data_IF_804287670482
#
_entry.id   IF_804287670482
#
_cell.length_a   1.000
_cell.length_b   1.000
_cell.length_c   1.000
_cell.angle_alpha   90.00
_cell.angle_beta   90.00
_cell.angle_gamma   90.00
#
_symmetry.space_group_name_H-M   'P 1'
#
loop_
_entity.id
_entity.type
_entity.pdbx_description
1 polymer ?
#
# COMPACT_ATOMS: atom_id res chain seq x y z
N UNK A 1 9.50 -22.17 7.04
CA UNK A 1 8.34 -22.77 6.55
C UNK A 1 9.32 -22.01 4.86
N UNK A 2 8.89 -23.07 3.79
CA UNK A 2 9.29 -22.79 2.06
C UNK A 2 8.66 -21.44 2.14
N UNK A 3 9.31 -20.52 1.10
CA UNK A 3 8.79 -19.65 0.03
C UNK A 3 8.02 -20.26 -0.98
N UNK A 4 6.91 -20.39 -0.86
CA UNK A 4 5.91 -20.43 -1.90
C UNK A 4 5.55 -19.83 -3.49
N UNK A 5 5.75 -20.33 -4.45
CA UNK A 5 5.57 -19.53 -5.77
C UNK A 5 4.47 -18.76 -5.91
N UNK A 6 3.97 -17.84 -6.35
CA UNK A 6 2.33 -17.15 -6.00
C UNK A 6 1.16 -18.26 -6.53
N UNK A 7 1.05 -19.28 -7.56
CA UNK A 7 0.28 -20.33 -7.75
C UNK A 7 0.57 -21.11 -6.50
N UNK A 8 1.87 -21.36 -6.05
CA UNK A 8 1.56 -22.61 -4.37
C UNK A 8 0.72 -21.99 -3.40
N UNK A 9 1.20 -20.50 -2.94
CA UNK A 9 0.22 -19.88 -2.41
C UNK A 9 -1.18 -19.98 -2.41
N UNK A 10 -1.83 -19.58 -3.64
CA UNK A 10 -3.22 -19.78 -3.58
C UNK A 10 -3.61 -20.85 -3.88
N UNK A 11 -2.82 -22.08 -4.11
CA UNK A 11 -3.25 -23.44 -3.73
C UNK A 11 -3.12 -23.72 -2.26
N UNK A 12 -2.41 -23.16 -1.79
CA UNK A 12 -1.89 -23.61 -0.35
C UNK A 12 -3.04 -22.74 0.47
N UNK A 13 -3.33 -21.86 0.41
CA UNK A 13 -4.66 -20.85 1.06
C UNK A 13 -6.05 -20.83 0.44
N UNK A 14 -6.14 -21.77 -0.48
CA UNK A 14 -7.36 -22.10 -0.88
C UNK A 14 -8.74 -22.04 0.13
N UNK A 15 -8.67 -23.13 0.90
CA UNK A 15 -9.64 -23.39 2.27
C UNK A 15 -9.04 -22.69 3.75
N UNK A 16 -8.45 -21.79 3.77
CA UNK A 16 -7.57 -21.38 4.47
C UNK A 16 -8.79 -20.51 5.67
N UNK A 17 -8.55 -20.60 6.61
CA UNK A 17 -9.66 -19.37 7.63
C UNK A 17 -8.75 -18.22 7.42
N UNK A 18 -9.50 -16.72 7.73
CA UNK A 18 -9.17 -15.39 7.36
C UNK A 18 -8.35 -15.45 8.39
N UNK A 19 -7.94 -16.17 9.70
CA UNK A 19 -7.49 -15.87 11.12
C UNK A 19 -6.18 -16.64 10.26
N UNK A 20 -5.86 -17.49 9.60
CA UNK A 20 -4.49 -18.09 9.08
C UNK A 20 -4.06 -17.30 8.20
N UNK A 21 -5.33 -17.00 7.05
CA UNK A 21 -4.69 -15.83 5.78
C UNK A 21 -3.71 -15.03 6.45
N UNK A 22 -4.28 -14.02 8.08
CA UNK A 22 -4.11 -12.64 8.61
C UNK A 22 -2.23 -13.13 8.72
N UNK A 23 -2.10 -14.10 9.59
CA UNK A 23 -0.91 -14.73 10.22
C UNK A 23 -0.10 -15.06 9.41
N UNK A 24 -0.15 -15.39 8.16
CA UNK A 24 0.37 -15.85 7.12
C UNK A 24 1.22 -14.89 6.23
N UNK A 25 0.02 -13.42 6.46
CA UNK A 25 0.77 -12.59 5.58
C UNK A 25 1.68 -11.70 6.12
N UNK A 26 1.19 -11.40 7.80
CA UNK A 26 1.92 -10.71 8.53
C UNK A 26 3.70 -11.50 8.78
N UNK A 27 3.53 -12.83 8.50
CA UNK A 27 4.53 -13.85 8.92
C UNK A 27 5.26 -13.64 7.01
N UNK A 28 5.08 -13.56 6.26
CA UNK A 28 5.46 -13.32 4.99
C UNK A 28 6.38 -11.80 5.38
N UNK A 29 5.51 -10.37 5.48
CA UNK A 29 5.72 -9.35 5.70
C UNK A 29 7.21 -9.04 6.41
N UNK A 30 7.15 -9.73 7.35
CA UNK A 30 8.39 -10.24 8.84
C UNK A 30 9.51 -10.54 8.00
N UNK A 31 9.19 -11.52 7.24
CA UNK A 31 10.29 -12.10 6.29
C UNK A 31 10.79 -11.40 5.32
N UNK A 32 10.23 -10.39 4.69
CA UNK A 32 10.45 -9.70 3.37
C UNK A 32 11.14 -8.65 4.14
N UNK A 33 10.60 -8.23 5.41
CA UNK A 33 11.51 -6.78 6.09
C UNK A 33 12.66 -6.85 6.53
N UNK A 34 13.12 -7.67 6.77
CA UNK A 34 14.48 -7.86 7.31
C UNK A 34 15.39 -8.16 6.24
N UNK A 35 15.15 -8.51 4.42
CA UNK A 35 15.85 -8.45 3.13
C UNK A 35 15.41 -6.89 3.08
N UNK A 36 14.32 -5.87 2.74
CA UNK A 36 14.61 -4.58 2.47
C UNK A 36 14.89 -4.37 3.49
N UNK A 37 15.17 -4.43 4.62
CA UNK A 37 16.22 -3.86 5.24
C UNK A 37 17.50 -3.47 5.16
N UNK A 38 18.03 -4.47 5.38
CA UNK A 38 19.51 -4.66 4.74
C UNK A 38 19.55 -4.09 2.85
N UNK A 39 19.10 -4.34 2.28
CA UNK A 39 19.18 -3.48 0.94
C UNK A 39 18.70 -1.49 0.82
N UNK A 40 17.80 -1.55 2.08
CA UNK A 40 17.57 -0.34 2.08
C UNK A 40 18.44 0.89 3.16
N UNK A 41 19.10 -0.19 4.23
CA UNK A 41 20.52 0.28 5.16
C UNK A 41 21.82 -0.39 4.83
N UNK A 42 22.31 -0.41 3.59
CA UNK A 42 23.64 -0.86 3.00
C UNK A 42 24.57 -0.28 3.54
N UNK A 43 25.56 -0.60 4.62
CA UNK A 43 26.75 -0.65 4.72
C UNK A 43 26.84 0.80 5.10
N UNK A 44 26.70 1.66 5.86
CA UNK A 44 27.13 2.73 6.35
C UNK A 44 28.17 2.52 7.26
N UNK A 45 28.76 2.60 6.60
CA UNK A 45 30.03 2.34 7.81
C UNK A 45 30.00 2.61 9.25
N UNK A 46 29.69 1.73 10.22
CA UNK A 46 29.10 2.34 11.48
C UNK A 46 30.48 3.15 11.59
N UNK A 47 29.61 4.60 11.83
CA UNK A 47 30.26 5.92 12.43
C UNK A 47 29.40 6.34 13.06
N UNK A 48 29.01 6.56 14.38
CA UNK A 48 28.31 7.85 15.23
C UNK A 48 27.76 9.09 14.26
N UNK A 49 29.02 9.70 13.12
CA UNK A 49 28.22 10.38 12.32
C UNK A 49 26.94 10.38 12.28
N UNK A 50 26.50 11.61 12.81
CA UNK A 50 24.88 11.83 12.44
C UNK A 50 25.10 13.22 11.68
N UNK A 51 23.77 13.67 11.20
CA UNK A 51 23.26 15.23 11.33
C UNK A 51 21.65 14.84 11.93
N UNK A 52 21.70 15.07 13.17
CA UNK A 52 20.26 14.87 14.37
C UNK A 52 19.40 15.94 14.01
N UNK A 53 17.93 15.84 14.12
CA UNK A 53 16.92 16.30 13.68
C UNK A 53 17.04 17.12 14.77
N UNK A 54 16.79 18.74 15.31
CA UNK A 54 16.66 19.51 16.41
C UNK A 54 15.57 19.11 17.51
N UNK A 55 14.68 18.49 16.65
CA UNK A 55 13.59 17.94 17.97
C UNK A 55 13.20 17.17 17.69
N UNK A 56 13.36 15.89 17.31
CA UNK A 56 12.78 14.74 16.57
C UNK A 56 13.65 13.24 16.80
N UNK A 57 13.94 12.23 17.11
CA UNK A 57 15.05 11.32 17.42
C UNK A 57 14.67 10.53 16.10
N UNK A 58 15.13 11.33 15.09
CA UNK A 58 15.35 11.05 14.05
C UNK A 58 17.07 12.01 13.48
N UNK A 59 16.96 10.65 12.43
CA UNK A 59 18.74 11.93 11.88
C UNK A 59 19.33 11.07 10.50
N UNK A 60 19.99 12.36 9.76
CA UNK A 60 20.98 11.57 8.49
C UNK A 60 21.95 10.93 8.59
N UNK A 61 22.56 9.73 8.33
CA UNK A 61 23.43 9.21 8.40
C UNK A 61 24.39 9.97 7.63
N UNK A 62 26.35 9.96 7.82
CA UNK A 62 26.22 10.95 7.14
C UNK A 62 27.82 8.98 6.89
N UNK A 63 28.14 8.98 5.36
CA UNK A 63 29.02 7.99 5.20
C UNK A 63 30.54 8.51 4.98
N UNK A 64 31.15 7.41 6.26
CA UNK A 64 32.42 7.84 6.66
C UNK A 64 33.51 8.56 5.26
N UNK A 65 33.10 7.51 4.12
CA UNK A 65 34.24 7.58 2.96
C UNK A 65 33.25 8.80 1.98
N UNK A 66 32.20 9.40 2.59
CA UNK A 66 31.83 11.05 2.01
C UNK A 66 30.80 10.71 0.62
N UNK A 67 30.21 10.02 0.32
CA UNK A 67 29.45 8.75 -0.43
C UNK A 67 28.32 9.76 -0.20
N UNK A 68 27.59 10.41 -1.71
CA UNK A 68 26.35 10.74 -1.85
C UNK A 68 25.45 9.70 -1.37
N UNK A 69 24.40 10.21 -0.97
CA UNK A 69 23.43 10.05 -0.26
C UNK A 69 23.13 10.27 1.59
N UNK A 70 22.13 10.34 2.06
CA UNK A 70 22.32 10.37 3.61
C UNK A 70 20.83 9.78 3.99
N UNK A 71 20.89 8.37 4.60
CA UNK A 71 20.25 7.73 4.69
C UNK A 71 19.63 8.30 6.14
N UNK A 72 18.15 8.25 5.61
CA UNK A 72 18.01 8.76 7.53
C UNK A 72 17.59 7.36 8.24
N UNK A 73 17.34 7.93 9.49
CA UNK A 73 17.12 7.18 10.35
C UNK A 73 16.45 7.56 12.07
N UNK A 74 15.54 6.52 12.35
CA UNK A 74 14.88 6.87 13.99
C UNK A 74 16.85 6.55 15.03
N UNK A 75 16.08 7.70 15.74
CA UNK A 75 17.08 7.33 16.90
C UNK A 75 16.28 6.82 18.31
N UNK A 76 16.96 6.14 18.87
CA UNK A 76 16.13 5.97 20.27
C UNK A 76 16.32 7.48 21.09
N UNK A 77 14.74 7.80 21.62
CA UNK A 77 15.08 8.77 22.46
C UNK A 77 15.46 8.97 23.66
N UNK A 78 15.93 7.89 24.14
CA UNK A 78 16.99 8.15 25.47
C UNK A 78 18.46 8.38 25.22
N UNK A 79 18.76 7.82 24.34
CA UNK A 79 20.35 7.49 24.50
C UNK A 79 20.68 8.05 22.72
N UNK A 80 19.89 8.83 21.69
CA UNK A 80 20.21 9.10 20.66
C UNK A 80 20.94 8.53 20.00
N UNK A 81 21.19 6.84 20.18
CA UNK A 81 21.64 5.81 19.34
C UNK A 81 20.95 5.29 18.26
N UNK A 82 21.33 4.25 17.50
CA UNK A 82 20.77 3.82 16.22
C UNK A 82 20.30 2.72 16.51
N UNK A 83 18.93 2.18 16.23
CA UNK A 83 18.00 0.96 16.26
C UNK A 83 19.37 0.22 15.32
N UNK A 84 19.29 -0.86 15.97
CA UNK A 84 19.85 -2.26 15.08
C UNK A 84 19.12 -3.69 14.58
N UNK A 85 19.17 -4.12 13.71
CA UNK A 85 18.73 -4.91 12.24
C UNK A 85 17.27 -5.79 13.68
N UNK A 86 17.95 -6.53 14.83
CA UNK A 86 17.34 -7.17 15.26
C UNK A 86 16.08 -6.44 16.02
N UNK A 87 16.34 -4.94 16.61
CA UNK A 87 15.33 -4.07 17.13
C UNK A 87 14.50 -3.54 16.39
N UNK A 88 14.82 -2.93 15.17
CA UNK A 88 13.52 -3.05 14.47
C UNK A 88 13.04 -4.13 13.70
N UNK A 89 13.22 -5.47 13.79
CA UNK A 89 12.43 -6.63 13.50
C UNK A 89 11.54 -6.97 14.89
N UNK A 90 12.11 -6.35 16.23
CA UNK A 90 11.25 -7.09 17.11
C UNK A 90 10.29 -5.86 17.55
N UNK A 91 10.01 -4.56 16.79
CA UNK A 91 9.16 -3.80 17.13
C UNK A 91 8.67 -3.56 15.49
N UNK A 92 8.71 -3.93 14.64
CA UNK A 92 8.30 -4.07 13.19
C UNK A 92 6.82 -5.04 13.65
N UNK A 93 7.28 -6.14 13.85
CA UNK A 93 6.66 -7.17 13.90
C UNK A 93 5.21 -6.94 14.57
N UNK A 94 5.49 -6.73 16.13
CA UNK A 94 4.71 -6.32 16.78
C UNK A 94 3.18 -4.91 16.21
N UNK A 95 3.66 -4.25 15.60
CA UNK A 95 2.87 -3.36 14.73
C UNK A 95 2.46 -3.48 13.39
N UNK A 96 2.93 -4.48 12.52
CA UNK A 96 2.36 -5.16 12.04
C UNK A 96 1.29 -6.35 12.14
N UNK A 97 1.47 -6.76 13.33
CA UNK A 97 0.68 -7.51 14.13
C UNK A 97 -0.82 -7.09 14.52
N UNK A 98 -0.43 -5.73 15.04
CA UNK A 98 -1.68 -5.05 15.62
C UNK A 98 -2.45 -4.65 14.52
N UNK A 99 -1.94 -4.28 13.52
CA UNK A 99 -2.47 -3.39 12.35
C UNK A 99 -3.54 -4.75 11.43
N UNK A 100 -2.80 -5.56 11.49
CA UNK A 100 -3.53 -6.61 10.91
C UNK A 100 -4.50 -7.32 11.63
N UNK A 101 -4.76 -7.22 12.85
CA UNK A 101 -5.68 -7.62 13.79
C UNK A 101 -6.50 -6.87 13.79
N UNK A 102 -6.24 -5.71 13.95
CA UNK A 102 -7.35 -4.37 14.35
C UNK A 102 -8.57 -4.12 12.58
N UNK A 103 -7.50 -4.20 11.55
CA UNK A 103 -8.39 -4.37 10.33
C UNK A 103 -8.83 -5.34 9.87
N UNK A 104 -8.14 -6.79 10.36
CA UNK A 104 -9.14 -8.10 10.26
C UNK A 104 -10.93 -7.85 10.58
N UNK A 105 -11.45 -6.91 11.68
CA UNK A 105 -12.65 -6.63 12.02
C UNK A 105 -13.55 -5.88 11.17
N UNK A 106 -12.80 -5.27 10.53
CA UNK A 106 -13.48 -4.52 8.88
C UNK A 106 -13.50 -5.37 7.73
N UNK A 107 -13.09 -6.62 7.94
CA UNK A 107 -12.59 -7.15 6.43
C UNK A 107 -13.81 -8.86 6.71
N UNK A 108 -14.22 -8.69 8.01
CA UNK A 108 -14.74 -10.07 8.32
C UNK A 108 -15.96 -11.00 7.18
N UNK A 109 -16.71 -9.92 6.42
CA UNK A 109 -17.31 -9.75 5.60
C UNK A 109 -17.01 -10.66 3.97
N UNK A 110 -15.49 -10.24 4.27
CA UNK A 110 -15.02 -10.24 2.83
C UNK A 110 -14.70 -11.95 2.12
N UNK A 111 -14.68 -12.56 0.83
CA UNK A 111 -13.81 -13.98 0.81
C UNK A 111 -12.72 -13.90 1.07
N UNK A 112 -12.01 -14.80 1.47
CA UNK A 112 -11.09 -15.26 1.59
C UNK A 112 -10.15 -14.69 0.74
N UNK A 113 -10.25 -15.03 -0.24
CA UNK A 113 -9.28 -14.18 -2.00
C UNK A 113 -9.34 -12.29 -1.70
N UNK A 114 -10.08 -11.92 -0.66
CA UNK A 114 -10.66 -10.24 -1.16
C UNK A 114 -9.80 -9.36 -0.05
N UNK A 115 -10.05 -10.57 1.23
CA UNK A 115 -9.20 -10.24 2.72
C UNK A 115 -7.98 -10.55 2.86
N UNK A 116 -7.60 -11.89 1.82
CA UNK A 116 -5.65 -11.83 1.59
C UNK A 116 -5.27 -10.55 1.05
N UNK A 117 -5.95 -9.88 0.01
CA UNK A 117 -5.46 -9.22 -0.81
C UNK A 117 -5.22 -7.80 -0.28
N UNK A 118 -6.71 -7.52 0.65
CA UNK A 118 -6.55 -6.32 1.54
C UNK A 118 -5.93 -6.05 2.75
N UNK A 119 -5.44 -7.47 3.07
CA UNK A 119 -4.29 -7.76 4.39
C UNK A 119 -3.09 -7.38 3.75
N UNK A 120 -2.60 -7.84 2.64
CA UNK A 120 -1.81 -7.86 1.81
C UNK A 120 -1.41 -6.18 1.05
N UNK A 121 -2.54 -5.64 1.23
CA UNK A 121 -2.72 -3.92 0.73
C UNK A 121 -1.92 -3.21 2.31
N UNK A 122 -2.48 -3.70 3.28
CA UNK A 122 -2.25 -2.65 4.59
C UNK A 122 -0.83 -3.05 4.80
N UNK A 123 -0.43 -4.01 4.31
CA UNK A 123 1.18 -4.21 5.12
C UNK A 123 1.95 -3.95 3.72
N UNK A 124 1.92 -3.79 2.59
CA UNK A 124 2.50 -3.25 1.72
C UNK A 124 2.27 -1.69 2.06
N UNK A 125 1.60 -1.08 2.44
CA UNK A 125 1.05 0.41 2.46
C UNK A 125 2.37 0.48 3.66
N UNK A 126 2.17 -0.14 4.70
CA UNK A 126 3.07 0.06 6.16
C UNK A 126 4.48 -0.22 5.67
N UNK A 127 4.95 -0.90 4.90
CA UNK A 127 6.39 -0.96 4.20
C UNK A 127 6.50 0.09 3.54
N UNK A 128 5.89 0.43 3.05
CA UNK A 128 6.09 1.87 2.09
C UNK A 128 6.03 2.94 2.60
N UNK A 129 5.06 2.98 3.85
CA UNK A 129 5.28 4.44 5.19
C UNK A 129 6.44 4.27 5.61
N UNK A 130 7.24 3.43 6.00
CA UNK A 130 8.79 2.94 6.31
C UNK A 130 9.63 3.65 5.57
N UNK A 131 9.98 2.54 4.41
CA UNK A 131 10.93 2.56 3.19
C UNK A 131 11.24 3.51 2.50
N UNK A 132 9.91 4.40 1.97
CA UNK A 132 9.66 4.92 0.61
C UNK A 132 8.09 5.62 0.59
N UNK A 133 8.47 6.79 1.96
CA UNK A 133 6.85 7.55 1.57
C UNK A 133 6.85 8.23 0.76
N UNK A 134 5.84 8.79 0.28
CA UNK A 134 5.13 9.49 -1.14
C UNK A 134 6.05 10.62 -0.95
N UNK A 135 6.05 11.32 0.61
CA UNK A 135 6.63 12.69 1.04
C UNK A 135 7.64 12.34 1.64
N UNK A 136 8.98 13.53 1.56
CA UNK A 136 9.54 13.41 2.53
C UNK A 136 10.88 12.66 2.81
N UNK A 137 11.34 12.29 3.73
CA UNK A 137 12.46 11.09 4.35
C UNK A 137 11.86 9.40 4.51
N UNK A 138 12.51 8.45 4.15
CA UNK A 138 12.00 7.31 4.71
C UNK A 138 12.50 7.44 6.09
N UNK A 139 11.51 6.40 6.78
CA UNK A 139 11.67 6.52 8.24
C UNK A 139 12.78 5.69 9.04
N UNK A 140 13.41 4.75 8.12
CA UNK A 140 14.87 4.00 7.94
C UNK A 140 15.72 3.87 6.74
N UNK A 141 16.71 4.12 6.14
CA UNK A 141 17.46 3.41 5.14
C UNK A 141 17.52 4.96 3.66
N UNK A 142 17.58 4.29 2.97
CA UNK A 142 18.44 5.81 1.51
C UNK A 142 17.22 5.37 0.47
N UNK A 143 16.70 7.06 0.10
CA UNK A 143 15.23 7.00 -1.19
C UNK A 143 16.13 7.73 -1.89
N UNK A 144 15.01 8.19 -2.95
CA UNK A 144 15.95 9.22 -4.07
C UNK A 144 15.89 10.61 -3.50
N UNK A 145 14.86 10.91 -2.36
CA UNK A 145 15.20 12.35 -1.21
C UNK A 145 16.37 12.43 -0.58
N UNK A 146 17.07 11.00 -0.16
CA UNK A 146 17.54 11.06 0.60
C UNK A 146 19.53 11.51 -0.08
N UNK A 147 19.40 12.13 -1.31
CA UNK A 147 20.08 12.79 -2.25
C UNK A 147 20.36 13.95 -2.16
N UNK A 148 19.01 14.88 -1.43
CA UNK A 148 19.52 16.12 -1.44
C UNK A 148 20.14 17.28 -0.28
N UNK A 149 20.47 18.00 -0.59
CA UNK A 149 21.73 19.13 0.55
C UNK A 149 20.31 19.33 1.53
N UNK A 150 19.32 19.18 1.65
CA UNK A 150 18.08 20.10 2.51
C UNK A 150 19.14 19.46 3.51
N UNK A 151 18.76 20.59 4.51
CA UNK A 151 19.09 20.36 6.07
C UNK A 151 17.78 18.97 6.47
N UNK A 152 18.07 18.51 7.61
CA UNK A 152 16.99 17.46 7.93
C UNK A 152 15.72 18.26 8.58
N UNK A 153 16.41 19.23 9.23
CA UNK A 153 14.85 19.98 9.94
C UNK A 153 13.78 20.74 9.10
N UNK A 154 14.24 21.21 7.78
CA UNK A 154 13.61 21.51 6.33
C UNK A 154 12.68 20.42 6.10
N UNK A 155 13.07 19.48 6.15
CA UNK A 155 12.47 17.96 5.62
C UNK A 155 10.58 18.25 6.05
N UNK A 156 9.70 18.30 5.42
CA UNK A 156 8.28 17.88 6.12
C UNK A 156 8.32 16.28 5.63
N UNK A 157 8.09 16.15 7.03
CA UNK A 157 7.39 14.77 7.55
C UNK A 157 6.18 14.61 7.77
N UNK A 158 5.40 14.01 6.95
CA UNK A 158 3.80 13.62 7.30
C UNK A 158 3.21 13.44 8.73
N UNK A 159 2.20 13.03 8.88
CA UNK A 159 1.43 12.47 9.95
C UNK A 159 2.23 11.42 10.06
N UNK A 160 1.64 10.49 9.53
CA UNK A 160 2.01 8.68 9.23
C UNK A 160 3.88 8.71 9.90
N UNK A 161 4.60 9.45 9.19
CA UNK A 161 5.95 9.52 9.13
C UNK A 161 6.40 9.91 10.95
N UNK A 162 5.71 11.02 11.40
CA UNK A 162 5.98 11.47 12.91
C UNK A 162 5.57 10.09 13.68
N UNK A 163 4.33 9.30 13.43
CA UNK A 163 4.12 8.47 14.02
C UNK A 163 5.04 7.32 14.72
N UNK A 164 4.96 7.31 13.25
CA UNK A 164 6.30 5.80 13.28
C UNK A 164 7.88 6.61 13.49
N UNK A 165 8.19 7.17 13.72
CA UNK A 165 9.21 7.98 14.37
C UNK A 165 9.12 7.97 15.97
N UNK A 166 7.95 8.12 16.25
CA UNK A 166 7.86 8.15 17.56
C UNK A 166 7.80 6.64 18.30
N UNK A 167 7.05 6.20 17.16
CA UNK A 167 6.68 4.51 17.99
C UNK A 167 8.08 3.96 17.98
N UNK A 168 8.90 3.89 17.16
CA UNK A 168 10.27 3.36 16.95
C UNK A 168 11.52 3.75 17.74
N UNK A 169 11.19 4.91 18.33
CA UNK A 169 12.00 5.83 18.58
C UNK A 169 12.38 5.46 20.31
N UNK A 170 10.88 5.02 21.39
CA UNK A 170 10.29 4.83 22.08
C UNK A 170 10.41 3.08 22.22
N UNK A 171 10.46 2.72 21.33
CA UNK A 171 10.07 0.71 21.11
C UNK A 171 10.65 -0.22 21.88
N UNK A 172 11.53 0.19 21.91
CA UNK A 172 12.62 -0.32 22.87
C UNK A 172 11.83 -0.49 24.15
N UNK A 173 11.63 0.67 24.87
CA UNK A 173 11.74 0.92 26.13
C UNK A 173 10.15 0.83 26.52
N UNK A 174 9.57 1.27 25.48
CA UNK A 174 8.13 0.79 25.89
C UNK A 174 7.55 -1.24 24.92
N UNK A 175 8.77 -1.67 24.75
CA UNK A 175 8.50 -3.14 24.24
C UNK A 175 7.25 -4.02 24.79
N UNK A 176 7.07 -3.70 26.31
CA UNK A 176 6.81 -4.45 27.33
C UNK A 176 4.83 -3.96 27.28
N UNK A 177 5.22 -2.66 27.01
CA UNK A 177 3.76 -1.59 27.01
C UNK A 177 2.52 -1.80 25.70
N UNK A 178 1.96 -2.62 26.17
CA UNK A 178 1.18 -3.18 24.40
C UNK A 178 0.39 -1.62 24.00
N UNK A 179 -0.41 -0.79 24.98
CA UNK A 179 -0.46 0.11 24.92
C UNK A 179 0.09 1.37 23.57
N UNK A 180 1.72 1.14 24.06
CA UNK A 180 2.13 1.59 22.90
C UNK A 180 2.27 1.28 21.44
N UNK A 181 2.19 0.15 20.77
CA UNK A 181 1.52 -0.58 20.48
C UNK A 181 0.48 -0.63 19.45
N UNK A 182 0.02 -0.80 19.91
CA UNK A 182 -1.99 -0.40 19.77
C UNK A 182 -2.34 0.92 19.75
N UNK A 183 -1.97 2.29 20.40
CA UNK A 183 -1.88 3.56 20.07
C UNK A 183 -1.88 3.56 18.00
N UNK A 184 -0.45 3.43 18.44
CA UNK A 184 0.26 3.57 17.10
C UNK A 184 -0.03 2.93 15.93
N UNK A 185 -0.50 1.55 15.78
CA UNK A 185 -1.74 0.90 14.79
C UNK A 185 -2.74 1.44 15.02
N UNK A 186 -3.72 1.81 15.99
CA UNK A 186 -4.73 2.40 15.70
C UNK A 186 -5.03 3.92 14.94
N UNK A 187 -3.74 4.93 14.95
CA UNK A 187 -3.99 5.65 14.15
C UNK A 187 -3.28 5.72 12.77
N UNK A 188 -2.32 4.48 12.76
CA UNK A 188 -1.97 4.29 11.34
C UNK A 188 -2.95 3.15 10.67
N UNK A 189 -3.88 2.88 11.13
CA UNK A 189 -4.80 2.46 10.58
C UNK A 189 -5.78 3.19 9.78
N UNK A 190 -6.38 3.80 11.21
CA UNK A 190 -7.33 5.40 10.85
C UNK A 190 -6.59 6.09 9.65
N UNK A 191 -5.27 6.16 9.63
CA UNK A 191 -4.88 6.81 8.16
C UNK A 191 -4.69 6.05 6.89
N UNK A 192 -4.25 5.04 6.72
CA UNK A 192 -4.88 3.87 5.86
C UNK A 192 -6.00 3.62 5.38
N UNK A 193 -7.05 3.96 6.05
CA UNK A 193 -8.77 3.81 5.50
C UNK A 193 -9.01 5.19 4.79
N UNK A 194 -8.39 6.06 5.59
CA UNK A 194 -8.59 7.79 4.88
C UNK A 194 -7.80 7.45 3.43
N UNK A 195 -6.58 7.10 3.39
CA UNK A 195 -6.21 7.16 1.87
C UNK A 195 -6.73 6.32 0.88
N UNK A 196 -7.17 5.25 1.71
CA UNK A 196 -8.17 4.18 0.72
C UNK A 196 -9.27 4.94 0.11
N UNK A 197 -10.14 5.74 0.86
CA UNK A 197 -10.88 6.29 1.09
C UNK A 197 -11.17 7.12 -0.11
N UNK A 198 -10.02 8.34 -0.32
CA UNK A 198 -9.72 9.17 -0.77
C UNK A 198 -9.27 9.14 -2.31
N UNK A 199 -8.95 7.42 -2.38
CA UNK A 199 -8.04 6.84 -3.61
C UNK A 199 -9.23 6.54 -4.31
N UNK A 200 -10.53 5.99 -3.99
CA UNK A 200 -11.50 5.63 -4.09
C UNK A 200 -12.61 6.92 -5.16
N UNK A 201 -12.63 8.33 -4.28
CA UNK A 201 -13.48 8.77 -4.85
C UNK A 201 -12.47 9.47 -5.63
N UNK A 202 -11.59 9.70 -5.72
CA UNK A 202 -10.43 10.49 -7.26
C UNK A 202 -10.41 9.44 -8.17
N UNK A 203 -10.65 8.22 -8.45
CA UNK A 203 -11.13 7.11 -9.18
C UNK A 203 -12.64 7.12 -9.93
N UNK A 204 -13.23 7.51 -8.83
CA UNK A 204 -14.97 7.72 -9.51
C UNK A 204 -15.20 9.43 -10.33
N UNK A 205 -13.78 9.97 -9.97
CA UNK A 205 -14.45 11.26 -10.22
C UNK A 205 -13.58 11.23 -11.65
N UNK A 206 -12.27 10.13 -12.06
CA UNK A 206 -11.83 10.40 -13.14
C UNK A 206 -12.64 9.44 -13.84
N UNK A 207 -13.52 8.15 -13.97
CA UNK A 207 -14.02 8.07 -14.61
C UNK A 207 -15.32 8.71 -14.64
N UNK A 208 -16.03 9.52 -13.98
CA UNK A 208 -16.78 10.50 -14.62
C UNK A 208 -16.47 11.15 -15.40
N UNK A 209 -15.15 11.76 -15.18
CA UNK A 209 -14.53 12.88 -16.09
C UNK A 209 -14.37 12.65 -17.77
N UNK A 210 -13.57 11.41 -17.90
CA UNK A 210 -13.70 10.70 -19.07
C UNK A 210 -15.14 9.98 -19.68
N UNK A 211 -16.09 9.69 -18.75
CA UNK A 211 -16.68 9.44 -19.66
C UNK A 211 -17.67 11.08 -19.99
N UNK A 212 -17.48 12.09 -19.32
CA UNK A 212 -18.07 13.37 -19.86
C UNK A 212 -17.55 13.87 -21.21
N UNK A 213 -16.28 13.79 -21.22
CA UNK A 213 -15.12 13.97 -22.02
C UNK A 213 -15.47 12.99 -23.69
N UNK A 214 -15.78 11.61 -23.17
CA UNK A 214 -16.39 11.07 -24.43
C UNK A 214 -17.78 11.47 -24.98
N UNK A 215 -18.72 11.77 -24.14
CA UNK A 215 -19.62 12.37 -24.46
C UNK A 215 -19.48 13.43 -25.18
N UNK A 216 -18.75 14.37 -25.25
CA UNK A 216 -18.55 15.84 -25.76
C UNK A 216 -17.82 15.65 -26.87
N UNK A 217 -16.65 14.48 -27.24
CA UNK A 217 -16.31 14.09 -28.40
C UNK A 217 -17.22 13.37 -29.68
N UNK A 218 -17.73 12.73 -28.95
CA UNK A 218 -19.35 12.84 -30.31
C UNK A 218 -20.35 13.33 -30.39
N UNK A 219 -20.40 14.81 -30.18
CA UNK A 219 -20.82 15.70 -30.58
C UNK A 219 -20.51 15.96 -31.37
N UNK A 220 -21.00 15.36 -32.56
CA UNK A 220 -21.15 16.00 -34.19
C UNK A 220 -21.64 17.13 -34.39
N UNK A 221 -21.01 18.50 -34.72
CA UNK A 221 -21.89 19.77 -34.88
C UNK A 221 -23.03 19.73 -35.92
N UNK A 222 -22.99 18.98 -36.47
CA UNK A 222 -23.78 19.02 -37.84
C UNK A 222 -25.07 17.97 -37.32
N UNK A 223 -25.24 17.20 -36.45
CA UNK A 223 -26.46 16.14 -35.92
C UNK A 223 -27.40 17.46 -35.16
N UNK A 224 -27.75 18.54 -35.41
CA UNK A 224 -28.76 19.58 -35.04
C UNK A 224 -29.33 19.72 -36.09
N UNK A 225 -29.07 18.91 -37.46
CA UNK A 225 -29.99 19.95 -38.94
C UNK A 225 -30.68 17.93 -39.14
N UNK A 226 -30.72 17.02 -38.43
CA UNK A 226 -31.49 15.78 -38.72
C UNK A 226 -32.19 15.18 -37.50
N UNK A 227 -33.04 15.36 -37.05
CA UNK A 227 -33.70 15.08 -36.26
C UNK A 227 -34.04 13.45 -35.68
N UNK A 228 -34.21 13.24 -34.69
CA UNK A 228 -34.31 12.13 -33.92
C UNK A 228 -32.39 11.31 -33.57
N UNK A 229 -32.32 10.90 -32.70
CA UNK A 229 -32.21 9.81 -31.73
C UNK A 229 -32.70 9.49 -29.93
N UNK A 230 -33.33 8.11 -29.84
CA UNK A 230 -33.49 7.78 -28.66
C UNK A 230 -32.44 7.05 -28.28
N UNK A 231 -31.83 7.97 -26.56
CA UNK A 231 -31.12 6.95 -26.34
C UNK A 231 -31.87 5.58 -25.89
N UNK A 232 -30.60 4.59 -25.44
CA UNK A 232 -30.54 3.17 -25.14
C UNK A 232 -31.15 2.22 -26.55
N UNK A 233 -30.30 2.04 -27.00
CA UNK A 233 -30.98 0.35 -27.83
C UNK A 233 -29.33 -0.55 -27.31
N UNK A 234 -29.24 -0.94 -26.21
CA UNK A 234 -28.19 -2.80 -26.68
C UNK A 234 -29.04 -3.34 -26.96
N UNK A 235 -28.76 -4.24 -28.13
CA UNK A 235 -29.91 -5.20 -28.60
C UNK A 235 -28.55 -6.19 -28.31
N UNK A 236 -29.03 -7.06 -26.72
CA UNK A 236 -28.37 -8.24 -27.23
C UNK A 236 -29.01 -9.25 -28.33
N UNK A 237 -28.26 -9.71 -28.97
CA UNK A 237 -28.49 -11.20 -29.65
C UNK A 237 -28.52 -12.47 -28.82
N UNK A 238 -29.28 -12.87 -28.19
CA UNK A 238 -29.36 -14.49 -28.16
C UNK A 238 -29.89 -15.03 -29.10
N UNK A 239 -28.97 -16.11 -29.52
CA UNK A 239 -29.56 -17.43 -30.20
C UNK A 239 -30.16 -18.30 -29.86
N UNK A 240 -31.64 -18.31 -30.04
CA UNK A 240 -31.99 -19.08 -30.11
C UNK A 240 -32.61 -19.58 -31.62
N UNK A 241 -31.81 -20.30 -31.76
CA UNK A 241 -32.70 -21.03 -33.87
C UNK A 241 -33.23 -22.19 -33.33
N UNK A 242 -35.04 -22.22 -33.57
CA UNK A 242 -35.50 -23.37 -33.74
C UNK A 242 -36.98 -23.50 -34.34
N UNK A 243 -36.86 -23.70 -35.35
CA UNK A 243 -38.54 -24.27 -36.20
C UNK A 243 -39.73 -23.44 -36.25
N UNK A 244 -40.56 -23.06 -36.47
CA UNK A 244 -41.28 -24.41 -37.52
C UNK A 244 -41.70 -23.56 -39.05
N UNK A 245 -41.88 -24.42 -39.54
CA UNK A 245 -42.14 -24.64 -41.20
C UNK A 245 -43.44 -24.04 -41.93
N UNK A 246 -43.71 -23.84 -42.79
CA UNK A 246 -45.05 -22.84 -43.97
C UNK A 246 -44.58 -21.55 -44.13
N UNK A 247 -44.40 -21.17 -45.55
CA UNK A 247 -45.06 -21.20 -46.83
C UNK A 247 -44.51 -22.18 -48.04
N UNK A 248 -44.82 -22.91 -48.27
CA UNK A 248 -44.97 -23.58 -49.59
C UNK A 248 -45.38 -22.37 -50.62
N UNK A 249 -44.27 -22.77 -51.98
CA UNK A 249 -44.80 -22.60 -53.16
C UNK A 249 -45.04 -21.22 -53.74
N UNK A 250 -44.75 -20.86 -55.22
CA UNK A 250 -44.35 -21.05 -56.15
C UNK A 250 -43.35 -20.83 -57.17
N UNK A 251 -43.72 -21.76 -58.24
CA UNK A 251 -42.99 -21.49 -59.44
C UNK A 251 -41.39 -21.98 -59.27
N UNK A 252 -41.14 -23.16 -60.11
CA UNK A 252 -40.93 -23.83 -61.58
C UNK A 252 -40.17 -23.34 -62.27
N UNK A 253 -39.37 -24.47 -63.14
CA UNK A 253 -38.57 -24.92 -64.14
C UNK A 253 -37.11 -24.50 -64.12
N UNK A 254 -36.37 -25.69 -64.23
CA UNK A 254 -36.57 -26.67 -64.60
C UNK A 254 -34.91 -27.88 -64.55
#
# INVERSE_FOLDING_TARGET
>A
MREFSPADEDIFLKDATQDYIRRYVVAKANRKFARVFDIKEPLVIDTDQKIPHKTLPFALAIYADGKDGRPSRVLRADTNSKLNKEEWKLLYSPLATALSSKYHEDLKSLSTTDYKVEQTKLINWLDKEIFTPDNGLPITGLSRNSFGTESIDEVVLGANQLRLIEYFAWGMRNRNNPEHTESAATKLLESYKDDVKKAAEETKQASSAEHSEAMKSHRDPDAERYGFYHPWGKLFVEKEINLSDEEREDSKME
#
